data_IF_770950672059
#
_entry.id   IF_770950672059
#
_cell.length_a   1.000
_cell.length_b   1.000
_cell.length_c   1.000
_cell.angle_alpha   90.00
_cell.angle_beta   90.00
_cell.angle_gamma   90.00
#
_symmetry.space_group_name_H-M   'P 1'
#
loop_
_entity.id
_entity.type
_entity.pdbx_description
1 polymer ?
#
# COMPACT_ATOMS: atom_id res chain seq x y z
N UNK A 1 -32.33 16.71 16.64
CA UNK A 1 -31.78 16.69 15.73
C UNK A 1 -30.61 15.41 15.05
N UNK A 2 -30.53 15.19 13.87
CA UNK A 2 -29.58 14.21 14.08
C UNK A 2 -28.20 15.00 13.82
N UNK A 3 -27.25 15.26 14.31
CA UNK A 3 -25.84 15.12 13.61
C UNK A 3 -25.40 14.64 12.15
N UNK A 4 -24.85 15.78 11.52
CA UNK A 4 -24.34 15.26 10.18
C UNK A 4 -22.89 15.12 10.23
N UNK A 5 -22.68 13.93 9.98
CA UNK A 5 -21.15 13.95 10.28
C UNK A 5 -20.23 13.87 9.13
N UNK A 6 -19.46 15.07 8.66
CA UNK A 6 -18.91 14.36 7.95
C UNK A 6 -17.08 13.74 7.97
N UNK A 7 -17.17 12.94 7.27
CA UNK A 7 -16.13 11.90 7.31
C UNK A 7 -15.24 12.10 6.15
N UNK A 8 -13.43 12.59 5.96
CA UNK A 8 -12.87 12.29 4.59
C UNK A 8 -12.66 10.85 4.49
N UNK A 9 -12.94 10.21 3.43
CA UNK A 9 -12.70 9.12 3.01
C UNK A 9 -11.45 8.82 1.89
N UNK A 10 -10.80 10.20 1.35
CA UNK A 10 -9.63 10.39 0.97
C UNK A 10 -8.34 9.01 1.42
N UNK A 11 -8.05 8.73 2.34
CA UNK A 11 -7.07 7.78 2.83
C UNK A 11 -6.88 6.30 2.13
N UNK A 12 -8.64 5.82 2.09
CA UNK A 12 -8.87 4.95 1.11
C UNK A 12 -8.80 4.63 -0.38
N UNK A 13 -8.80 5.91 -0.86
CA UNK A 13 -8.66 5.76 -2.36
C UNK A 13 -7.21 6.21 -2.32
N UNK A 14 -6.35 6.90 -1.58
CA UNK A 14 -4.76 6.65 -1.59
C UNK A 14 -4.24 5.06 -1.36
N UNK A 15 -4.75 4.25 -0.23
CA UNK A 15 -4.53 2.96 -0.45
C UNK A 15 -4.92 2.45 -1.46
N UNK A 16 -6.10 2.46 -2.06
CA UNK A 16 -6.04 1.67 -3.40
C UNK A 16 -4.90 1.94 -4.58
N UNK A 17 -4.24 3.58 -4.60
CA UNK A 17 -3.13 3.30 -5.18
C UNK A 17 -1.88 2.80 -4.76
N UNK A 18 -1.39 3.54 -3.82
CA UNK A 18 -0.36 2.22 -3.19
C UNK A 18 -0.01 1.04 -3.18
N UNK A 19 -1.68 0.60 -3.21
CA UNK A 19 -1.68 -1.13 -3.22
C UNK A 19 -1.19 -1.80 -4.92
N UNK A 20 -1.81 -0.76 -5.91
CA UNK A 20 -1.67 -1.23 -7.33
C UNK A 20 0.18 -0.83 -7.65
N UNK A 21 0.57 0.15 -7.28
CA UNK A 21 1.75 0.17 -7.61
C UNK A 21 2.73 -0.87 -6.67
N UNK A 22 2.40 -1.80 -5.28
CA UNK A 22 2.77 -2.57 -4.99
C UNK A 22 2.60 -3.77 -5.73
N UNK A 23 1.23 -3.87 -6.29
CA UNK A 23 1.06 -5.08 -7.57
C UNK A 23 2.18 -4.76 -8.01
N UNK A 24 2.14 -3.80 -8.78
CA UNK A 24 2.56 -3.86 -10.14
C UNK A 24 4.32 -3.89 -10.17
N UNK A 25 4.94 -3.74 -8.92
CA UNK A 25 6.25 -3.79 -8.91
C UNK A 25 7.12 -5.01 -7.86
N UNK A 26 5.88 -5.77 -7.63
CA UNK A 26 6.28 -7.33 -7.64
C UNK A 26 5.93 -7.98 -8.75
N UNK A 27 4.90 -7.81 -9.96
CA UNK A 27 4.22 -8.63 -10.23
C UNK A 27 6.20 -8.38 -11.83
N UNK A 28 6.54 -7.37 -11.79
CA UNK A 28 8.29 -6.97 -12.35
C UNK A 28 9.11 -7.57 -12.16
N UNK A 29 8.87 -7.53 -10.17
CA UNK A 29 10.24 -8.44 -9.51
C UNK A 29 9.90 -10.45 -10.04
N UNK A 30 8.32 -10.71 -10.12
CA UNK A 30 8.32 -12.15 -10.18
C UNK A 30 8.92 -12.63 -11.67
N UNK A 31 8.74 -11.02 -12.63
CA UNK A 31 9.05 -11.82 -14.25
C UNK A 31 10.79 -11.58 -14.27
N UNK A 32 11.18 -10.63 -13.68
CA UNK A 32 12.52 -10.98 -13.33
C UNK A 32 13.52 -11.72 -13.41
N UNK A 33 12.58 -12.38 -12.00
CA UNK A 33 13.17 -13.57 -11.09
C UNK A 33 12.41 -14.66 -12.53
N UNK A 34 11.86 -14.76 -12.48
CA UNK A 34 11.19 -16.00 -13.67
C UNK A 34 11.96 -16.17 -14.77
N UNK A 35 13.07 -14.83 -15.35
CA UNK A 35 13.99 -14.90 -16.57
C UNK A 35 15.53 -14.96 -16.27
N UNK A 36 15.57 -14.73 -14.57
CA UNK A 36 16.94 -14.94 -14.53
C UNK A 36 17.08 -15.98 -13.34
N UNK A 37 16.45 -16.59 -12.67
CA UNK A 37 16.64 -17.44 -11.46
C UNK A 37 16.71 -16.89 -10.27
N UNK A 38 17.24 -15.75 -10.27
CA UNK A 38 17.55 -15.11 -9.81
C UNK A 38 17.12 -13.53 -8.27
N UNK A 39 16.63 -13.91 -7.26
CA UNK A 39 16.08 -13.05 -6.95
C UNK A 39 17.44 -11.76 -5.99
N UNK A 40 17.40 -10.36 -6.33
CA UNK A 40 18.16 -9.18 -6.29
C UNK A 40 18.00 -8.69 -4.81
N UNK A 41 18.55 -8.30 -3.95
CA UNK A 41 18.70 -7.31 -3.06
C UNK A 41 17.98 -6.27 -2.92
N UNK A 42 18.02 -5.57 -4.51
CA UNK A 42 17.51 -4.48 -4.24
C UNK A 42 15.68 -4.47 -4.83
N UNK A 43 15.30 -5.33 -5.09
CA UNK A 43 14.14 -6.06 -5.97
C UNK A 43 13.79 -6.11 -4.25
N UNK A 44 14.02 -6.88 -3.43
CA UNK A 44 13.75 -7.04 -1.85
C UNK A 44 13.26 -5.41 -1.23
N UNK A 45 14.37 -4.99 -1.09
CA UNK A 45 14.32 -3.57 -0.73
C UNK A 45 13.68 -2.48 -1.37
N UNK A 46 13.08 -2.45 -2.53
CA UNK A 46 11.87 -2.35 -3.29
C UNK A 46 10.28 -2.32 -2.96
N UNK A 47 10.34 -3.75 -2.28
CA UNK A 47 9.42 -4.27 -2.21
C UNK A 47 8.99 -4.04 -0.71
N UNK A 48 10.43 -3.80 0.13
CA UNK A 48 9.53 -3.47 1.68
C UNK A 48 9.62 -1.92 1.59
N UNK A 49 9.91 -1.21 1.01
CA UNK A 49 9.66 0.11 0.79
C UNK A 49 8.37 0.47 0.41
N UNK A 50 8.11 -0.44 -0.43
CA UNK A 50 6.61 0.03 -0.97
C UNK A 50 5.29 -0.90 0.34
N UNK A 51 5.90 -1.70 0.43
CA UNK A 51 5.33 -2.57 2.20
C UNK A 51 5.02 -1.13 3.01
N UNK A 52 6.05 -0.38 3.34
CA UNK A 52 6.02 0.28 4.51
C UNK A 52 4.84 1.39 4.34
N UNK A 53 5.31 2.04 3.11
CA UNK A 53 4.10 2.68 2.30
C UNK A 53 2.80 2.28 2.37
N UNK A 54 1.81 1.20 1.91
CA UNK A 54 0.64 0.93 2.51
C UNK A 54 0.74 0.30 4.15
N UNK A 55 1.40 0.32 4.76
CA UNK A 55 1.49 0.05 6.11
C UNK A 55 0.82 1.43 6.96
N UNK A 56 1.34 2.03 6.31
CA UNK A 56 1.47 3.81 6.93
C UNK A 56 -0.11 3.68 6.46
N UNK A 57 -0.30 3.64 5.57
CA UNK A 57 -1.59 4.46 5.16
C UNK A 57 -2.71 3.43 5.60
N UNK A 58 -2.90 1.75 6.12
CA UNK A 58 -3.43 1.19 6.76
C UNK A 58 -3.65 1.46 8.15
N UNK A 59 -2.51 1.93 9.13
CA UNK A 59 -2.78 2.98 10.10
C UNK A 59 -3.27 4.27 10.08
N UNK A 60 -3.51 4.85 8.97
CA UNK A 60 -4.06 6.26 9.15
C UNK A 60 -5.75 5.94 9.31
N UNK A 61 -5.81 4.62 8.25
CA UNK A 61 -7.26 4.50 8.10
C UNK A 61 -8.11 3.59 9.43
N UNK A 62 -6.82 3.26 9.88
CA UNK A 62 -7.54 2.48 11.40
C UNK A 62 -7.46 3.55 12.65
N UNK A 63 -6.75 4.75 12.68
CA UNK A 63 -6.93 5.49 13.40
C UNK A 63 -8.28 6.44 13.23
N UNK A 64 -8.18 6.55 12.30
CA UNK A 64 -9.65 7.72 11.15
C UNK A 64 -11.24 6.68 11.55
N UNK A 65 -10.96 5.44 11.15
CA UNK A 65 -12.00 4.87 12.49
C UNK A 65 -12.31 4.86 13.83
N UNK A 66 -11.32 4.53 14.19
CA UNK A 66 -10.77 4.90 15.76
C UNK A 66 -11.64 5.82 16.50
N UNK A 67 -11.24 7.29 15.57
CA UNK A 67 -12.13 8.57 16.26
C UNK A 67 -13.49 8.83 15.73
N UNK A 68 -14.10 8.12 16.83
CA UNK A 68 -15.86 8.48 17.05
C UNK A 68 -15.95 9.82 17.30
#
# INVERSE_FOLDING_TARGET
>A
EKEIYHVDLSPFYDLQTDLRVLTDYSNQVAKSVNTTGVLRKHEMDGMKERLTVVSKKINEIHDLLRNK
#
